data_IF_183740367594
#
_entry.id   IF_183740367594
#
_cell.length_a   1.000
_cell.length_b   1.000
_cell.length_c   1.000
_cell.angle_alpha   90.00
_cell.angle_beta   90.00
_cell.angle_gamma   90.00
#
_symmetry.space_group_name_H-M   'P 1'
#
loop_
_entity.id
_entity.type
_entity.pdbx_description
1 polymer ?
#
# COMPACT_ATOMS: atom_id res chain seq x y z
N UNK A 1 17.21 20.25 -12.36
CA UNK A 1 16.43 19.28 -13.90
C UNK A 1 16.40 17.94 -13.42
N UNK A 2 14.47 17.68 -13.32
CA UNK A 2 13.86 17.02 -12.20
C UNK A 2 13.87 15.35 -13.09
N UNK A 3 15.05 14.73 -13.08
CA UNK A 3 15.36 13.35 -13.40
C UNK A 3 14.29 12.05 -12.69
N UNK A 4 12.99 12.71 -12.17
CA UNK A 4 12.61 11.91 -11.15
C UNK A 4 11.03 11.80 -11.99
N UNK A 5 10.70 11.40 -13.02
CA UNK A 5 9.48 11.21 -13.42
C UNK A 5 9.96 10.49 -14.91
N UNK A 6 10.26 9.49 -14.88
CA UNK A 6 10.62 8.84 -15.89
C UNK A 6 10.59 6.86 -15.72
N UNK A 7 9.68 6.74 -14.27
CA UNK A 7 8.82 5.36 -14.26
C UNK A 7 7.79 5.07 -13.71
N UNK A 8 6.98 6.03 -14.37
CA UNK A 8 5.11 5.75 -14.17
C UNK A 8 5.20 5.17 -14.81
N UNK A 9 5.54 3.60 -14.93
CA UNK A 9 4.56 2.68 -15.05
C UNK A 9 3.54 2.40 -14.30
N UNK A 10 2.10 2.28 -14.39
CA UNK A 10 1.20 2.07 -13.37
C UNK A 10 1.72 1.07 -12.30
N UNK A 11 2.28 1.25 -11.42
CA UNK A 11 2.55 0.28 -10.71
C UNK A 11 1.40 -0.72 -9.94
N UNK A 12 0.90 -1.25 -10.44
CA UNK A 12 0.06 -2.13 -10.34
C UNK A 12 -0.03 -2.85 -9.15
N UNK A 13 -0.59 -2.78 -8.09
CA UNK A 13 -0.22 -3.14 -6.79
C UNK A 13 -1.08 -4.11 -7.04
N UNK A 14 -0.08 -5.40 -6.05
CA UNK A 14 -0.93 -6.61 -6.04
C UNK A 14 -1.07 -6.82 -4.38
N UNK A 15 -1.90 -7.66 -4.31
CA UNK A 15 -1.80 -7.73 -2.58
C UNK A 15 -2.13 -9.21 -2.50
N UNK A 16 -2.84 -10.19 -1.57
CA UNK A 16 -3.15 -11.29 -1.07
C UNK A 16 -3.46 -10.99 -0.46
N UNK A 17 -5.08 -11.81 -0.34
CA UNK A 17 -6.32 -11.73 0.44
C UNK A 17 -6.53 -13.11 1.59
N UNK A 18 -6.82 -13.23 2.59
CA UNK A 18 -6.99 -14.44 3.46
C UNK A 18 -7.12 -15.93 2.62
N UNK A 19 -8.08 -15.82 1.54
CA UNK A 19 -8.50 -16.52 0.81
C UNK A 19 -7.46 -16.87 -0.11
N UNK A 20 -6.31 -16.39 -0.09
CA UNK A 20 -5.33 -16.85 -1.44
C UNK A 20 -6.12 -16.01 -2.68
N UNK A 21 -6.73 -15.17 -2.46
CA UNK A 21 -7.17 -14.20 -3.83
C UNK A 21 -6.32 -13.14 -3.94
N UNK A 22 -5.41 -12.94 -5.09
CA UNK A 22 -4.74 -11.87 -5.85
C UNK A 22 -5.55 -10.76 -5.93
N UNK A 23 -5.64 -9.63 -5.09
CA UNK A 23 -6.21 -8.54 -5.92
C UNK A 23 -5.41 -7.28 -6.37
N UNK A 24 -5.76 -6.79 -7.38
CA UNK A 24 -5.32 -5.95 -7.90
C UNK A 24 -5.32 -4.38 -8.27
N UNK A 25 -4.85 -3.49 -7.81
CA UNK A 25 -5.48 -2.24 -8.00
C UNK A 25 -4.28 -1.51 -8.49
N UNK A 26 -4.73 -0.53 -8.82
CA UNK A 26 -3.87 0.73 -9.92
C UNK A 26 -3.53 1.93 -8.57
N UNK A 27 -4.17 1.84 -7.29
CA UNK A 27 -4.11 2.66 -5.96
C UNK A 27 -2.26 2.35 -5.52
N UNK A 28 -1.47 3.12 -5.14
CA UNK A 28 -0.62 2.84 -4.42
C UNK A 28 -1.08 1.86 -2.71
N UNK A 29 0.08 1.25 -2.60
CA UNK A 29 -0.79 -0.03 -1.35
C UNK A 29 -0.84 0.85 -0.01
N UNK A 30 0.03 1.98 0.06
CA UNK A 30 -0.42 2.81 1.58
C UNK A 30 -1.75 3.68 0.73
N UNK A 31 -1.85 3.99 -0.26
CA UNK A 31 -3.33 4.90 -0.26
C UNK A 31 -4.67 4.29 -0.49
N UNK A 32 -4.30 2.83 -1.16
CA UNK A 32 -5.15 1.75 -0.77
C UNK A 32 -5.51 1.29 0.71
N UNK A 33 -4.85 1.12 1.55
CA UNK A 33 -4.94 0.77 2.67
C UNK A 33 -5.31 1.97 3.95
N UNK A 34 -4.81 2.82 3.23
CA UNK A 34 -5.55 4.21 4.34
C UNK A 34 -7.00 4.47 3.90
N UNK A 35 -7.31 4.48 2.41
CA UNK A 35 -8.65 4.52 2.30
C UNK A 35 -9.57 3.34 2.34
N UNK A 36 -8.93 2.34 2.41
CA UNK A 36 -10.19 0.88 2.52
C UNK A 36 -9.52 0.35 3.69
N UNK A 37 -8.85 0.28 4.08
CA UNK A 37 -8.28 -0.65 4.93
C UNK A 37 -7.10 -1.98 4.44
N UNK A 38 -7.24 -2.99 5.55
CA UNK A 38 -7.15 -4.01 5.19
C UNK A 38 -8.30 -5.06 4.28
N UNK A 39 -9.16 -4.36 3.78
CA UNK A 39 -10.03 -5.22 3.41
C UNK A 39 -9.97 -4.44 1.83
N UNK A 40 -10.53 -5.71 0.78
CA UNK A 40 -10.42 -5.52 -0.84
C UNK A 40 -12.26 -5.01 -1.01
N UNK A 41 -12.64 -3.96 -2.09
CA UNK A 41 -13.87 -3.68 -2.31
C UNK A 41 -14.96 -5.11 -2.33
N UNK A 42 -14.18 -6.27 -2.30
CA UNK A 42 -15.30 -7.40 -1.94
C UNK A 42 -15.14 -7.81 -0.70
N UNK A 43 -14.76 -7.36 0.63
CA UNK A 43 -14.47 -7.62 2.04
C UNK A 43 -13.79 -8.61 2.01
N UNK A 44 -13.04 -9.61 1.35
CA UNK A 44 -11.68 -10.11 1.60
C UNK A 44 -10.50 -9.15 2.34
N UNK A 45 -10.33 -9.68 3.35
CA UNK A 45 -8.82 -9.37 4.35
C UNK A 45 -7.95 -9.37 3.33
N UNK A 46 -6.94 -8.82 2.92
CA UNK A 46 -5.36 -8.12 2.69
C UNK A 46 -4.12 -9.37 3.81
N UNK A 47 -4.05 -9.74 3.75
CA UNK A 47 -3.34 -10.70 4.52
C UNK A 47 -1.79 -10.31 3.45
N UNK A 48 -1.23 -10.45 3.02
CA UNK A 48 0.27 -9.97 2.30
C UNK A 48 0.06 -9.35 1.49
N UNK A 49 1.51 -8.17 1.46
CA UNK A 49 1.57 -7.47 0.06
C UNK A 49 2.82 -7.80 -0.64
N UNK A 50 2.68 -8.36 -1.60
CA UNK A 50 4.50 -9.13 -2.29
C UNK A 50 5.04 -7.77 -3.29
N UNK A 51 5.58 -7.42 -2.30
CA UNK A 51 6.58 -6.70 -2.92
C UNK A 51 8.21 -7.12 -3.66
N UNK A 52 8.55 -6.28 -4.75
CA UNK A 52 10.30 -6.48 -5.24
C UNK A 52 11.25 -6.47 -4.07
N UNK A 53 11.97 -7.23 -3.39
CA UNK A 53 13.08 -7.24 -2.63
C UNK A 53 14.47 -6.87 -3.32
N UNK A 54 14.51 -6.90 -4.24
CA UNK A 54 16.01 -6.93 -4.91
C UNK A 54 15.47 -5.64 -5.56
N UNK A 55 17.01 -4.92 -5.46
CA UNK A 55 16.99 -3.48 -5.86
C UNK A 55 16.18 -2.15 -5.43
N UNK A 56 15.68 -2.51 -4.75
CA UNK A 56 15.08 -1.27 -3.90
C UNK A 56 15.56 -0.53 -2.92
N UNK A 57 15.66 0.73 -3.03
CA UNK A 57 16.36 2.02 -2.12
C UNK A 57 15.53 1.41 -0.72
N UNK A 58 16.30 2.12 0.48
CA UNK A 58 16.39 1.90 1.57
C UNK A 58 14.67 2.48 2.08
N UNK A 59 14.44 3.46 1.40
CA UNK A 59 13.32 3.87 1.66
C UNK A 59 12.02 3.30 1.53
N UNK A 60 11.98 2.83 0.15
CA UNK A 60 10.83 1.84 -0.47
C UNK A 60 11.06 0.70 0.22
N UNK A 61 11.82 0.23 1.16
CA UNK A 61 12.00 -1.10 1.87
C UNK A 61 11.40 -0.56 3.23
N UNK A 62 11.61 0.50 3.68
CA UNK A 62 11.12 0.83 5.17
C UNK A 62 9.52 1.20 4.74
N UNK A 63 8.92 1.74 3.90
CA UNK A 63 7.57 1.78 3.13
C UNK A 63 7.32 0.33 3.06
N UNK A 64 7.62 -0.52 2.47
CA UNK A 64 6.91 -1.62 2.78
C UNK A 64 7.11 -2.81 3.72
N UNK A 65 7.76 -2.53 4.61
CA UNK A 65 7.92 -3.13 6.23
C UNK A 65 6.89 -2.48 6.66
N UNK A 66 6.45 -1.33 6.76
CA UNK A 66 5.23 -0.40 6.94
C UNK A 66 4.43 -0.91 6.57
N UNK A 67 3.96 -0.90 5.32
CA UNK A 67 2.91 -1.89 4.87
C UNK A 67 2.42 -3.03 5.37
N UNK A 68 3.21 -3.97 5.50
CA UNK A 68 3.59 -5.55 6.02
C UNK A 68 2.97 -5.36 7.55
N UNK A 69 3.27 -4.13 8.58
CA UNK A 69 3.01 -4.12 9.85
C UNK A 69 1.91 -3.73 9.94
N UNK A 70 1.11 -2.50 9.06
CA UNK A 70 -0.22 -2.78 9.14
C UNK A 70 -0.77 -3.58 9.01
N UNK A 71 -0.63 -4.29 7.66
CA UNK A 71 -1.76 -5.88 7.06
C UNK A 71 -1.14 -7.05 8.08
N UNK A 72 -0.27 -6.86 8.76
CA UNK A 72 -0.45 -7.81 9.80
C UNK A 72 -1.59 -7.06 11.29
N UNK A 73 -0.85 -6.00 11.44
CA UNK A 73 -2.22 -5.24 12.94
C UNK A 73 -3.62 -5.21 12.29
N UNK A 74 -3.90 -4.94 11.13
CA UNK A 74 -5.29 -5.31 10.36
C UNK A 74 -5.83 -3.79 9.98
N UNK A 75 -5.01 -2.76 9.53
CA UNK A 75 -4.83 -1.79 9.40
C UNK A 75 -3.71 -0.76 10.18
N UNK A 76 -3.64 0.37 8.52
CA UNK A 76 -2.80 1.30 8.89
C UNK A 76 -3.47 2.37 9.99
N UNK A 77 -3.45 2.04 11.23
CA UNK A 77 -3.62 2.97 12.44
C UNK A 77 -2.63 4.10 12.15
N UNK A 78 -3.32 4.98 11.24
CA UNK A 78 -2.39 6.49 11.18
C UNK A 78 -3.57 7.46 11.64
N UNK A 79 -2.81 8.11 12.85
CA UNK A 79 -3.87 9.27 13.67
C UNK A 79 -4.28 9.96 12.27
N UNK A 80 -5.83 10.14 12.79
CA UNK A 80 -6.57 10.54 11.99
C UNK A 80 -6.01 12.10 11.11
N UNK A 81 -5.45 12.21 10.26
CA UNK A 81 -5.17 13.43 9.22
C UNK A 81 -6.28 14.45 9.11
N UNK A 82 -7.05 14.60 10.00
CA UNK A 82 -7.67 15.77 9.75
C UNK A 82 -7.08 16.51 8.41
N UNK A 83 -8.03 16.59 6.90
CA UNK A 83 -6.97 16.89 6.34
C UNK A 83 -7.47 18.52 6.61
N UNK A 84 -6.28 19.43 7.19
CA UNK A 84 -6.67 20.69 7.84
C UNK A 84 -6.72 21.47 6.64
N UNK A 85 -8.43 21.72 6.69
CA UNK A 85 -8.91 22.77 5.11
C UNK A 85 -8.17 24.10 6.06
N UNK A 86 -7.10 24.28 5.01
CA UNK A 86 -7.12 25.45 4.76
C UNK A 86 -7.28 26.59 4.51
N UNK A 87 -8.28 27.04 5.56
CA UNK A 87 -9.33 28.13 5.81
C UNK A 87 -8.69 29.98 5.67
#
# INVERSE_FOLDING_TARGET
MSAYLEKQQPSITTFITEGGAEFRTTLDPFEYLRQHGVYTPGGQRIVLYPHPVEGIDGLSLSLYQMIDEAIEKGGVELPNLESDEVV
#
